data_IF_235454151647
#
_entry.id   IF_235454151647
#
_cell.length_a   1.000
_cell.length_b   1.000
_cell.length_c   1.000
_cell.angle_alpha   90.00
_cell.angle_beta   90.00
_cell.angle_gamma   90.00
#
_symmetry.space_group_name_H-M   'P 1'
#
loop_
_entity.id
_entity.type
_entity.pdbx_description
1 polymer ?
#
# COMPACT_ATOMS: atom_id res chain seq x y z
N UNK A 1 1.60 -16.06 16.13
CA UNK A 1 2.45 -15.40 15.50
C UNK A 1 2.17 -14.02 15.11
N UNK A 2 3.15 -12.36 15.96
CA UNK A 2 2.59 -11.56 15.80
C UNK A 2 3.61 -11.01 15.00
N UNK A 3 3.42 -10.29 13.52
CA UNK A 3 4.23 -8.94 12.86
C UNK A 3 4.24 -7.79 13.56
N UNK A 4 5.42 -7.39 14.03
CA UNK A 4 5.69 -5.86 14.46
C UNK A 4 6.46 -5.05 13.20
N UNK A 5 4.94 -4.68 12.28
CA UNK A 5 5.22 -4.11 11.80
C UNK A 5 5.66 -2.60 11.56
N UNK A 6 5.69 -1.94 12.25
CA UNK A 6 6.97 -0.60 12.65
C UNK A 6 8.30 -0.80 12.50
N UNK A 7 8.76 -2.41 12.66
CA UNK A 7 10.20 -2.79 12.93
C UNK A 7 10.40 -2.70 11.14
N UNK A 8 9.76 -3.27 10.27
CA UNK A 8 10.09 -3.50 8.92
C UNK A 8 9.75 -2.50 8.41
N UNK A 9 11.60 -2.33 7.59
CA UNK A 9 12.03 -1.32 6.73
C UNK A 9 10.86 -0.99 5.34
N UNK A 10 10.23 0.07 5.65
CA UNK A 10 9.36 0.15 4.03
C UNK A 10 10.59 1.34 3.31
N UNK A 11 9.98 0.87 1.99
CA UNK A 11 11.18 2.07 0.99
C UNK A 11 10.20 3.12 -0.09
N UNK A 12 11.06 4.28 0.09
CA UNK A 12 10.46 5.47 -0.26
C UNK A 12 10.29 5.40 -1.72
N UNK A 13 9.26 6.06 -2.08
CA UNK A 13 8.99 5.99 -3.96
C UNK A 13 8.97 7.44 -3.39
N UNK A 14 9.78 7.74 -4.51
CA UNK A 14 10.47 9.60 -4.81
C UNK A 14 8.81 10.21 -5.00
N UNK A 15 8.90 11.54 -5.01
CA UNK A 15 7.85 12.49 -5.89
C UNK A 15 7.98 12.62 -7.05
N UNK A 16 6.93 12.33 -7.75
CA UNK A 16 5.44 13.17 -7.09
C UNK A 16 4.67 12.33 -6.33
N UNK A 17 4.75 11.01 -6.21
CA UNK A 17 4.24 10.17 -5.78
C UNK A 17 4.81 9.64 -4.85
N UNK A 18 5.10 10.78 -3.74
CA UNK A 18 5.57 10.14 -2.72
C UNK A 18 5.10 9.35 -1.58
N UNK A 19 5.44 8.22 -1.03
CA UNK A 19 5.08 7.14 -0.15
C UNK A 19 6.17 6.33 0.39
N UNK A 20 5.54 5.53 1.17
CA UNK A 20 6.26 4.93 2.10
C UNK A 20 5.41 3.45 2.07
N UNK A 21 5.80 2.54 1.18
CA UNK A 21 5.63 1.16 1.19
C UNK A 21 6.20 -0.05 1.94
N UNK A 22 6.15 -0.49 2.82
CA UNK A 22 6.35 -1.39 3.84
C UNK A 22 5.57 -3.23 3.42
N UNK A 23 6.34 -3.92 3.01
CA UNK A 23 5.62 -5.06 2.52
C UNK A 23 5.57 -6.09 4.26
N UNK A 24 4.15 -6.11 4.29
CA UNK A 24 4.04 -7.16 5.63
C UNK A 24 4.09 -8.96 5.51
N UNK A 25 3.71 -9.01 4.58
CA UNK A 25 3.27 -10.41 3.94
C UNK A 25 3.10 -10.87 2.28
N UNK A 26 4.08 -11.89 2.19
CA UNK A 26 3.84 -12.11 0.41
C UNK A 26 4.21 -13.20 0.50
N UNK A 27 3.89 -13.80 -0.76
CA UNK A 27 4.63 -15.11 -1.08
C UNK A 27 6.00 -15.36 -1.08
N UNK A 28 6.97 -14.10 -1.38
CA UNK A 28 8.27 -13.32 -1.52
C UNK A 28 9.03 -13.64 0.10
N UNK A 29 8.04 -12.99 0.61
CA UNK A 29 8.71 -12.94 2.15
C UNK A 29 8.32 -13.81 3.32
N UNK A 30 6.84 -13.87 3.11
CA UNK A 30 6.43 -14.59 4.15
C UNK A 30 5.55 -16.19 4.13
N UNK A 31 6.38 -16.84 2.69
CA UNK A 31 5.56 -17.51 2.01
C UNK A 31 3.86 -17.53 2.17
N UNK A 32 3.69 -16.83 2.26
CA UNK A 32 1.97 -16.77 2.13
C UNK A 32 1.48 -16.72 0.87
N UNK A 33 0.73 -17.55 0.48
CA UNK A 33 0.39 -18.05 -0.99
C UNK A 33 -1.01 -17.10 -1.72
N UNK A 34 -2.25 -17.02 -0.54
CA UNK A 34 -3.40 -15.94 -1.14
C UNK A 34 -3.37 -14.61 -1.27
N UNK A 35 -2.06 -13.94 -0.45
CA UNK A 35 -2.80 -12.31 -0.94
C UNK A 35 -1.25 -11.99 -0.74
N UNK A 36 -1.08 -10.76 -0.83
CA UNK A 36 0.20 -9.43 -0.39
C UNK A 36 -0.31 -8.52 0.84
N UNK A 37 0.40 -8.26 1.56
CA UNK A 37 -0.03 -7.46 2.85
C UNK A 37 0.88 -6.44 2.76
N UNK A 38 0.32 -5.37 2.51
CA UNK A 38 1.54 -4.15 2.81
C UNK A 38 0.94 -3.30 3.47
N UNK A 39 1.43 -1.91 3.54
CA UNK A 39 1.23 -0.88 4.05
C UNK A 39 1.60 0.37 3.51
N UNK A 40 0.78 1.42 2.98
CA UNK A 40 0.95 2.13 2.19
C UNK A 40 1.11 4.09 2.95
N UNK A 41 2.20 4.85 3.22
CA UNK A 41 2.09 5.57 4.19
C UNK A 41 2.02 7.21 3.71
N UNK A 42 1.38 7.90 3.06
CA UNK A 42 1.25 9.25 2.81
C UNK A 42 1.02 10.40 3.35
N UNK A 43 2.16 11.15 2.91
CA UNK A 43 2.41 12.67 3.54
C UNK A 43 1.01 13.57 3.43
N UNK A 44 0.36 14.24 3.90
CA UNK A 44 0.05 15.13 3.45
C UNK A 44 -0.16 16.00 1.98
N UNK A 45 -0.79 16.59 1.41
CA UNK A 45 -0.48 16.75 0.10
C UNK A 45 -0.48 16.11 -1.09
N UNK A 46 0.42 14.35 -0.75
CA UNK A 46 0.78 13.79 -1.56
C UNK A 46 -0.23 12.72 -2.00
N UNK A 47 0.00 12.15 -3.51
CA UNK A 47 -0.82 11.15 -3.75
C UNK A 47 -0.26 9.88 -4.42
N UNK A 48 -1.16 8.80 -4.79
CA UNK A 48 -0.30 7.47 -5.42
C UNK A 48 -0.09 7.50 -7.10
N UNK A 49 -0.77 8.76 -7.48
CA UNK A 49 -0.93 9.05 -8.80
C UNK A 49 -1.83 7.91 -9.25
N UNK A 50 -2.27 7.78 -10.90
CA UNK A 50 -2.94 7.60 -11.65
C UNK A 50 -2.28 5.77 -11.48
N UNK A 51 -3.01 5.25 -11.00
CA UNK A 51 -2.52 3.36 -11.71
C UNK A 51 -3.30 2.59 -11.71
N UNK A 52 -3.32 1.41 -12.08
CA UNK A 52 -4.13 -0.31 -11.66
C UNK A 52 -3.26 -1.27 -11.42
N UNK A 53 -3.51 -2.36 -11.07
CA UNK A 53 -3.36 -3.88 -11.08
C UNK A 53 -4.15 -4.72 -11.66
N UNK A 54 -3.10 -6.18 -11.93
CA UNK A 54 -4.29 -7.01 -12.62
C UNK A 54 -4.58 -7.40 -11.78
N UNK A 55 -4.70 -7.45 -10.28
CA UNK A 55 -5.17 -7.68 -9.55
C UNK A 55 -6.45 -7.34 -8.61
N UNK A 56 -7.43 -7.59 -7.84
CA UNK A 56 -7.95 -7.00 -7.00
C UNK A 56 -7.01 -6.14 -5.81
N UNK A 57 -7.40 -4.81 -5.65
CA UNK A 57 -6.71 -4.04 -4.37
C UNK A 57 -7.49 -3.86 -3.17
N UNK A 58 -7.65 -4.24 -1.87
CA UNK A 58 -8.58 -3.34 -0.86
C UNK A 58 -7.48 -2.61 0.13
N UNK A 59 -7.76 -1.80 0.02
CA UNK A 59 -7.56 -0.11 1.02
C UNK A 59 -7.99 -0.04 2.48
N UNK A 60 -7.54 -0.24 3.14
CA UNK A 60 -8.27 -0.13 4.77
C UNK A 60 -7.60 1.09 5.45
N UNK A 61 -8.36 2.16 4.96
CA UNK A 61 -7.70 3.50 6.03
C UNK A 61 -7.86 3.44 7.26
N UNK A 62 -6.24 3.40 8.12
CA UNK A 62 -6.69 3.38 8.97
C UNK A 62 -6.23 4.72 10.20
N UNK A 63 -5.78 5.61 9.36
CA UNK A 63 -5.45 6.63 9.70
C UNK A 63 -5.68 7.93 8.47
N UNK A 64 -5.85 9.45 8.62
CA UNK A 64 -5.71 10.07 7.36
C UNK A 64 -7.36 10.07 7.14
N UNK A 65 -7.26 11.21 6.03
CA UNK A 65 -8.56 11.48 5.42
C UNK A 65 -7.97 11.48 4.22
N UNK A 66 -9.17 11.65 2.60
CA UNK A 66 -8.21 11.59 1.38
C UNK A 66 -9.41 11.72 0.62
N UNK A 67 -9.32 11.70 -0.73
CA UNK A 67 -9.92 11.64 -1.50
C UNK A 67 -9.50 9.83 -2.45
N UNK A 68 -10.38 9.29 -3.10
CA UNK A 68 -10.45 8.12 -3.62
C UNK A 68 -10.82 8.06 -5.07
N UNK A 69 -9.52 8.30 -6.09
CA UNK A 69 -10.60 8.96 -7.80
C UNK A 69 -10.56 7.69 -8.25
N UNK A 70 -11.80 7.44 -8.94
CA UNK A 70 -11.88 5.92 -9.60
C UNK A 70 -12.75 6.53 -11.21
N UNK A 71 -11.75 6.28 -11.99
CA UNK A 71 -12.09 6.61 -13.56
C UNK A 71 -12.25 8.14 -13.37
N UNK A 72 -11.88 8.71 -13.11
CA UNK A 72 -11.58 10.39 -13.33
C UNK A 72 -12.47 10.72 -11.90
N UNK A 73 -13.16 10.44 -11.30
CA UNK A 73 -14.38 11.20 -10.10
C UNK A 73 -14.09 10.70 -8.93
N UNK A 74 -13.69 11.46 -7.97
CA UNK A 74 -13.01 11.69 -6.73
C UNK A 74 -14.30 11.46 -5.88
N UNK A 75 -14.15 10.81 -4.54
CA UNK A 75 -15.05 10.92 -3.40
C UNK A 75 -14.23 10.57 -2.34
N UNK A 76 -14.73 11.70 -1.35
CA UNK A 76 -13.55 12.10 0.08
C UNK A 76 -14.11 10.46 0.98
N UNK A 77 -13.12 10.64 1.73
CA UNK A 77 -13.33 8.91 2.59
C UNK A 77 -12.47 9.45 3.88
N UNK A 78 -12.99 8.93 5.44
CA UNK A 78 -12.33 9.47 6.59
C UNK A 78 -12.07 7.89 6.73
N UNK A 79 -11.02 7.98 8.56
CA UNK A 79 -10.69 6.36 9.04
C UNK A 79 -11.83 5.67 9.20
N UNK A 80 -11.70 4.66 8.89
CA UNK A 80 -12.36 3.19 9.39
C UNK A 80 -13.02 3.24 7.85
N UNK A 81 -12.23 3.59 6.39
CA UNK A 81 -13.34 3.32 5.50
C UNK A 81 -12.96 2.11 4.93
N UNK A 82 -13.09 1.50 3.77
CA UNK A 82 -12.05 0.26 2.57
C UNK A 82 -12.53 1.14 1.67
N UNK A 83 -11.28 1.46 0.86
CA UNK A 83 -11.39 1.75 -0.70
C UNK A 83 -11.45 0.80 -1.36
N UNK A 84 -11.93 0.27 -2.48
CA UNK A 84 -11.73 -0.87 -3.34
C UNK A 84 -11.35 -0.24 -4.66
N UNK A 85 -10.09 -0.85 -5.35
CA UNK A 85 -9.54 -1.08 -6.41
C UNK A 85 -9.44 -2.19 -7.00
N UNK A 86 -11.20 -2.26 -8.31
CA UNK A 86 -11.27 -3.61 -9.14
C UNK A 86 -9.62 -3.92 -10.01
N UNK A 87 -9.56 -5.12 -10.35
CA UNK A 87 -8.64 -5.32 -11.35
C UNK A 87 -8.67 -4.89 -12.45
N UNK A 88 -7.28 -4.16 -13.38
CA UNK A 88 -7.37 -3.55 -14.51
C UNK A 88 -8.48 -2.47 -14.42
N UNK A 89 -8.55 -1.89 -13.39
CA UNK A 89 -9.25 -0.33 -12.73
C UNK A 89 -7.93 1.04 -12.70
N UNK A 90 -8.34 2.00 -13.62
CA UNK A 90 -7.23 2.70 -12.77
C UNK A 90 -7.91 3.73 -11.59
N UNK A 91 -7.52 3.68 -10.29
CA UNK A 91 -7.54 4.48 -9.02
C UNK A 91 -6.24 5.34 -9.16
N UNK A 92 -7.02 6.11 -7.91
CA UNK A 92 -6.08 7.17 -7.36
C UNK A 92 -6.34 6.92 -5.92
N UNK A 93 -5.17 7.69 -4.88
CA UNK A 93 -5.50 7.78 -3.52
C UNK A 93 -4.60 9.20 -3.17
N UNK A 94 -5.82 10.11 -2.84
CA UNK A 94 -5.02 11.65 -2.35
C UNK A 94 -5.05 11.97 -1.13
N UNK A 95 -3.78 12.27 -0.56
CA UNK A 95 -4.22 12.63 1.27
C UNK A 95 -4.23 14.29 1.22
N UNK A 96 -5.67 15.02 1.05
CA UNK A 96 -6.16 16.09 1.31
C UNK A 96 -6.27 16.63 2.27
N UNK A 97 -6.00 15.29 3.44
CA UNK A 97 -6.12 15.87 4.83
C UNK A 97 -5.07 16.70 5.64
N UNK A 98 -4.93 16.70 6.85
CA UNK A 98 -3.80 17.37 7.71
C UNK A 98 -2.75 16.71 8.47
N UNK A 99 -3.13 15.41 8.48
CA UNK A 99 -2.60 14.18 9.01
C UNK A 99 -2.08 12.87 7.97
N UNK A 100 -1.20 12.23 8.58
CA UNK A 100 -0.48 10.94 7.97
C UNK A 100 -1.55 10.13 7.59
N UNK A 101 -1.48 9.76 6.40
CA UNK A 101 -2.59 8.75 5.80
C UNK A 101 -1.67 7.63 5.40
N UNK A 102 -2.66 6.62 6.57
CA UNK A 102 -2.25 5.26 6.21
C UNK A 102 -3.13 4.11 5.60
N UNK A 103 -2.45 3.71 4.50
CA UNK A 103 -3.52 2.40 4.11
C UNK A 103 -2.86 1.19 4.65
N UNK A 104 -3.64 0.28 5.07
CA UNK A 104 -3.28 -1.47 4.97
C UNK A 104 -3.99 -2.14 3.62
N UNK A 105 -3.19 -2.72 3.05
CA UNK A 105 -3.66 -3.13 1.85
C UNK A 105 -3.09 -4.45 1.36
N UNK A 106 -4.09 -4.83 0.47
CA UNK A 106 -4.62 -6.05 0.42
C UNK A 106 -4.15 -6.49 -0.77
N UNK A 107 -3.71 -7.52 -1.81
CA UNK A 107 -4.15 -7.79 -3.07
C UNK A 107 -4.40 -9.08 -3.30
N UNK A 108 -5.41 -10.12 -4.08
CA UNK A 108 -5.95 -10.72 -3.98
C UNK A 108 -6.30 -11.37 -5.18
N UNK A 109 -5.41 -11.97 -6.48
CA UNK A 109 -4.33 -12.82 -5.50
C UNK A 109 -3.11 -12.02 -5.54
N UNK A 110 -2.00 -12.25 -5.09
CA UNK A 110 -0.77 -11.96 -4.87
C UNK A 110 0.00 -10.71 -5.85
N UNK A 111 0.45 -10.32 -5.52
CA UNK A 111 0.75 -8.87 -6.42
C UNK A 111 1.98 -9.17 -6.79
N UNK A 112 2.26 -9.09 -8.29
CA UNK A 112 3.44 -9.33 -8.80
C UNK A 112 4.83 -8.34 -8.29
N UNK A 113 6.00 -9.07 -7.82
CA UNK A 113 7.06 -8.09 -7.46
C UNK A 113 7.64 -7.28 -8.59
N UNK A 114 7.45 -5.83 -8.89
CA UNK A 114 7.71 -5.14 -9.95
C UNK A 114 8.18 -3.80 -9.57
N UNK A 115 8.85 -3.09 -9.94
CA UNK A 115 9.12 -1.59 -9.47
C UNK A 115 9.38 -1.66 -8.25
N UNK A 116 9.21 -0.16 -7.52
CA UNK A 116 9.38 0.04 -5.95
C UNK A 116 8.42 -0.98 -5.28
N UNK A 117 7.48 -1.86 -5.54
CA UNK A 117 7.03 -3.01 -4.36
C UNK A 117 8.09 -3.92 -4.69
N UNK A 118 8.76 -4.50 -5.72
CA UNK A 118 9.92 -5.19 -5.67
C UNK A 118 10.89 -4.87 -4.63
N UNK A 119 11.70 -3.56 -4.78
CA UNK A 119 12.03 -2.85 -3.78
C UNK A 119 11.90 -2.92 -2.24
N UNK A 120 10.79 -2.99 -1.97
CA UNK A 120 10.09 -3.22 -0.39
C UNK A 120 9.88 -4.72 -0.28
N UNK A 121 9.65 -5.23 -1.05
CA UNK A 121 9.89 -7.00 -0.81
C UNK A 121 11.43 -6.94 -0.22
N UNK A 122 12.18 -6.96 -1.18
CA UNK A 122 13.60 -7.16 -1.35
C UNK A 122 13.89 -6.71 1.13
N UNK A 123 13.39 -5.70 0.67
CA UNK A 123 13.67 -4.87 2.18
C UNK A 123 12.77 -5.81 3.21
N UNK A 124 12.14 -5.85 3.14
CA UNK A 124 11.09 -6.85 4.12
C UNK A 124 12.37 -8.19 3.75
N UNK A 125 12.75 -8.86 3.21
CA UNK A 125 13.30 -10.27 3.02
C UNK A 125 14.56 -10.11 3.59
N UNK A 126 15.23 -9.12 3.43
CA UNK A 126 16.61 -8.98 4.57
C UNK A 126 15.99 -8.72 5.93
N UNK A 127 15.35 -8.01 6.55
CA UNK A 127 14.56 -8.28 7.94
C UNK A 127 14.00 -9.24 8.18
N UNK A 128 13.53 -10.27 7.52
CA UNK A 128 13.30 -11.35 7.99
C UNK A 128 14.33 -12.37 7.97
N UNK A 129 14.96 -11.99 6.63
CA UNK A 129 16.47 -12.86 7.25
C UNK A 129 17.23 -12.89 8.15
N UNK A 130 17.21 -11.90 8.51
CA UNK A 130 18.68 -11.23 10.16
C UNK A 130 18.32 -11.38 11.42
N UNK A 131 16.87 -12.54 11.26
CA UNK A 131 16.05 -12.60 12.56
C UNK A 131 15.38 -11.73 13.41
N UNK A 132 15.27 -10.06 12.86
CA UNK A 132 14.99 -9.43 13.49
C UNK A 132 13.16 -9.50 13.82
#
# INVERSE_FOLDING_TARGET
MIFKCWEIPGVKVPAPNERVLTVIMSPEVTNTKQLTLLTSIISPGYTTGTHKHDVDEFMYVATGRGEFIEEGQGKPFEPDSLLFGPANKEHEVKNTGKETLKLICFYSPPLKPVGFFENAVQSAKKHHQSGA
#
